data_IF_432578833780
#
_entry.id   IF_432578833780
#
_cell.length_a   1.000
_cell.length_b   1.000
_cell.length_c   1.000
_cell.angle_alpha   90.00
_cell.angle_beta   90.00
_cell.angle_gamma   90.00
#
_symmetry.space_group_name_H-M   'P 1'
#
loop_
_entity.id
_entity.type
_entity.pdbx_description
1 polymer ?
#
# COMPACT_ATOMS: atom_id res chain seq x y z
N UNK A 1 -23.64 -0.91 -23.75
CA UNK A 1 -23.16 -1.38 -22.11
C UNK A 1 -22.41 0.01 -21.70
N UNK A 2 -23.14 0.88 -20.66
CA UNK A 2 -22.24 1.79 -20.24
C UNK A 2 -21.30 1.52 -19.21
N UNK A 3 -20.19 1.88 -19.42
CA UNK A 3 -19.19 1.34 -18.48
C UNK A 3 -19.38 1.30 -17.00
N UNK A 4 -20.06 2.16 -16.65
CA UNK A 4 -20.95 2.42 -15.28
C UNK A 4 -22.06 0.75 -14.88
N UNK A 5 -22.87 0.56 -15.84
CA UNK A 5 -22.86 -0.73 -15.71
C UNK A 5 -22.18 -2.22 -15.75
N UNK A 6 -21.09 -2.42 -16.74
CA UNK A 6 -19.89 -3.13 -16.56
C UNK A 6 -19.49 -3.05 -15.22
N UNK A 7 -19.03 -2.09 -14.55
CA UNK A 7 -18.03 -1.95 -13.25
C UNK A 7 -19.30 -2.37 -12.33
N UNK A 8 -20.68 -2.44 -11.65
CA UNK A 8 -21.18 -2.26 -10.82
C UNK A 8 -21.89 -4.32 -11.00
N UNK A 9 -21.24 -4.59 -12.39
CA UNK A 9 -22.13 -6.30 -12.67
C UNK A 9 -20.07 -6.32 -11.95
N UNK A 10 -19.21 -6.17 -11.89
CA UNK A 10 -17.63 -6.47 -11.41
C UNK A 10 -17.59 -6.14 -9.79
N UNK A 11 -18.19 -4.97 -9.67
CA UNK A 11 -17.93 -5.05 -7.82
C UNK A 11 -19.25 -4.45 -7.43
N UNK A 12 -20.27 -5.76 -7.32
CA UNK A 12 -21.66 -4.90 -6.28
C UNK A 12 -21.87 -5.08 -5.11
N UNK A 13 -20.44 -4.79 -3.90
CA UNK A 13 -20.39 -3.74 -3.08
C UNK A 13 -19.95 -2.89 -2.98
N UNK A 14 -20.05 -2.24 -3.54
CA UNK A 14 -19.89 -0.74 -3.83
C UNK A 14 -20.73 0.25 -3.57
N UNK A 15 -22.29 -0.19 -3.73
CA UNK A 15 -23.23 0.54 -3.82
C UNK A 15 -24.20 0.76 -2.45
N UNK A 16 -23.31 0.43 -1.10
CA UNK A 16 -24.26 0.50 0.11
C UNK A 16 -22.69 1.17 1.36
N UNK A 17 -22.70 2.28 1.35
CA UNK A 17 -21.47 3.00 1.66
C UNK A 17 -21.49 3.15 3.24
N UNK A 18 -21.96 2.40 3.92
CA UNK A 18 -22.07 2.34 5.61
C UNK A 18 -21.83 1.11 6.14
N UNK A 19 -21.94 -0.21 5.74
CA UNK A 19 -22.55 -1.30 6.31
C UNK A 19 -21.29 -2.35 4.42
N UNK A 20 -21.18 -1.94 3.57
CA UNK A 20 -20.37 -2.64 2.95
C UNK A 20 -18.89 -2.69 3.18
N UNK A 21 -18.31 -1.78 3.93
CA UNK A 21 -16.65 -1.87 4.08
C UNK A 21 -16.31 -2.87 5.36
N UNK A 22 -17.28 -3.56 5.97
CA UNK A 22 -17.38 -4.13 7.48
C UNK A 22 -16.28 -5.59 7.18
N UNK A 23 -16.13 -5.97 5.69
CA UNK A 23 -15.02 -6.75 5.25
C UNK A 23 -13.77 -6.76 5.66
N UNK A 24 -13.35 -4.79 5.02
CA UNK A 24 -12.17 -4.38 5.34
C UNK A 24 -11.29 -4.87 6.99
N UNK A 25 -12.13 -4.59 7.84
CA UNK A 25 -12.15 -4.93 9.17
C UNK A 25 -12.15 -6.41 9.41
N UNK A 26 -11.95 -7.34 8.26
CA UNK A 26 -11.37 -8.36 8.33
C UNK A 26 -9.93 -8.76 8.51
N UNK A 27 -9.39 -7.91 7.52
CA UNK A 27 -8.14 -7.89 7.54
C UNK A 27 -7.05 -8.64 8.68
N UNK A 28 -6.22 -9.49 8.22
CA UNK A 28 -5.42 -10.30 8.93
C UNK A 28 -4.10 -9.58 8.87
N UNK A 29 -3.45 -8.95 9.77
CA UNK A 29 -1.75 -8.30 9.84
C UNK A 29 -1.23 -8.94 11.19
N UNK A 30 -0.18 -9.65 10.64
CA UNK A 30 0.34 -10.06 11.81
C UNK A 30 0.95 -9.02 12.64
N UNK A 31 0.80 -9.66 14.35
CA UNK A 31 1.39 -8.95 15.49
C UNK A 31 2.81 -8.81 15.43
N UNK A 32 3.77 -8.14 16.43
CA UNK A 32 4.80 -8.77 16.80
C UNK A 32 5.85 -8.19 16.02
N UNK A 33 7.42 -8.37 16.44
CA UNK A 33 8.64 -7.89 15.94
C UNK A 33 8.72 -8.34 14.27
N UNK A 34 8.39 -9.67 13.75
CA UNK A 34 8.29 -9.61 12.53
C UNK A 34 6.89 -10.61 12.10
N UNK A 35 7.04 -10.15 10.40
CA UNK A 35 7.44 -9.31 9.54
C UNK A 35 7.37 -8.23 10.01
N UNK A 36 8.15 -6.84 9.42
CA UNK A 36 7.87 -5.88 9.19
C UNK A 36 7.16 -5.05 8.32
N UNK A 37 6.47 -3.98 8.96
CA UNK A 37 5.25 -3.22 8.33
C UNK A 37 5.85 -2.91 7.06
N UNK A 38 5.52 -2.87 5.91
CA UNK A 38 5.85 -1.89 4.74
C UNK A 38 4.66 -1.29 4.34
N UNK A 39 5.12 -0.24 4.35
CA UNK A 39 4.02 1.04 3.14
C UNK A 39 5.06 1.67 1.88
N UNK A 40 4.76 2.14 1.28
CA UNK A 40 5.10 2.57 0.28
C UNK A 40 4.14 3.65 -0.31
N UNK A 41 5.06 5.14 -1.05
CA UNK A 41 4.68 5.92 -1.75
C UNK A 41 5.62 6.80 -2.39
N UNK A 42 5.13 7.47 -3.98
CA UNK A 42 5.44 8.26 -4.50
C UNK A 42 6.79 7.84 -5.60
N UNK A 43 6.41 6.49 -5.60
CA UNK A 43 7.68 5.78 -6.80
C UNK A 43 7.65 6.35 -8.32
N UNK A 44 6.72 6.87 -8.13
CA UNK A 44 6.84 7.77 -9.67
C UNK A 44 7.68 6.57 -11.03
N UNK A 45 6.90 5.08 -11.08
CA UNK A 45 7.22 4.52 -11.80
C UNK A 45 5.70 3.49 -11.78
N UNK A 46 5.67 2.57 -13.31
CA UNK A 46 4.88 2.06 -13.24
C UNK A 46 5.31 0.35 -12.07
N UNK A 47 4.41 -0.72 -11.84
CA UNK A 47 4.75 -1.44 -10.88
C UNK A 47 5.35 -1.06 -9.61
N UNK A 48 5.20 -0.10 -8.91
CA UNK A 48 5.24 0.50 -7.37
C UNK A 48 5.37 -0.80 -6.51
N UNK A 49 4.28 -1.45 -6.73
CA UNK A 49 3.62 -2.39 -5.55
C UNK A 49 4.55 -3.74 -5.47
N UNK A 50 4.69 -4.45 -6.72
CA UNK A 50 5.78 -5.18 -7.07
C UNK A 50 7.41 -4.62 -6.40
N UNK A 51 7.55 -3.26 -6.76
CA UNK A 51 8.78 -2.82 -6.35
C UNK A 51 8.48 -2.93 -5.07
N UNK A 52 7.83 -2.44 -4.40
CA UNK A 52 7.83 -1.81 -2.53
C UNK A 52 7.78 -3.70 -2.30
N UNK A 53 7.18 -5.02 -2.91
CA UNK A 53 6.83 -6.05 -2.35
C UNK A 53 8.47 -6.64 -1.95
N UNK A 54 9.03 -6.17 -3.84
CA UNK A 54 10.83 -6.51 -3.00
C UNK A 54 11.28 -6.30 -2.40
N UNK A 55 11.39 -5.06 -2.02
CA UNK A 55 12.00 -4.39 -0.92
C UNK A 55 11.92 -4.98 0.24
N UNK A 56 10.31 -4.77 0.62
CA UNK A 56 10.16 -5.61 1.77
C UNK A 56 10.38 -7.16 2.01
N UNK A 57 10.62 -8.30 0.85
CA UNK A 57 10.98 -9.45 1.37
C UNK A 57 12.65 -9.45 1.32
N UNK A 58 13.26 -8.26 0.62
CA UNK A 58 14.78 -8.44 1.17
C UNK A 58 15.04 -7.75 2.67
N UNK A 59 14.24 -7.37 3.48
CA UNK A 59 13.86 -6.79 4.81
C UNK A 59 13.10 -7.53 6.02
N UNK A 60 12.79 -9.00 5.25
CA UNK A 60 12.09 -9.93 5.74
C UNK A 60 10.67 -9.43 6.33
N UNK A 61 9.88 -7.91 5.33
CA UNK A 61 8.81 -7.81 5.62
C UNK A 61 7.77 -8.10 4.91
N UNK A 62 6.58 -7.05 5.19
CA UNK A 62 5.41 -7.31 3.98
C UNK A 62 4.61 -6.04 3.77
N UNK A 63 4.68 -5.82 2.17
CA UNK A 63 3.15 -4.78 2.18
C UNK A 63 1.61 -5.10 2.43
N UNK A 64 0.85 -4.53 2.30
CA UNK A 64 -0.39 -4.33 1.84
C UNK A 64 -0.75 -5.85 0.80
N UNK A 65 -0.19 -5.39 0.09
CA UNK A 65 -0.95 -6.34 -1.21
C UNK A 65 -0.27 -7.20 -0.89
N UNK A 66 1.13 -7.60 -0.78
CA UNK A 66 1.66 -9.19 0.18
C UNK A 66 0.39 -9.79 0.95
N UNK A 67 -0.41 -8.92 2.14
CA UNK A 67 -0.76 -9.57 2.81
C UNK A 67 -2.02 -10.22 2.32
N UNK A 68 -2.29 -9.29 1.27
CA UNK A 68 -3.77 -9.55 0.45
C UNK A 68 -3.68 -10.80 -0.11
N UNK A 69 -2.55 -11.42 -0.56
CA UNK A 69 -2.09 -12.87 -1.33
C UNK A 69 -2.33 -13.88 -0.37
N UNK A 70 -2.43 -13.99 1.12
CA UNK A 70 -2.21 -14.76 1.48
C UNK A 70 -3.68 -15.76 2.11
N UNK A 71 -3.84 -16.72 2.32
CA UNK A 71 -4.96 -17.22 2.28
C UNK A 71 -5.73 -16.92 2.92
N UNK A 72 -5.42 -16.46 4.77
CA UNK A 72 -6.46 -15.93 5.34
C UNK A 72 -7.26 -14.63 5.23
N UNK A 73 -6.39 -13.50 3.88
CA UNK A 73 -7.01 -12.80 3.60
C UNK A 73 -7.76 -12.71 2.11
N UNK A 74 -8.16 -13.82 1.66
CA UNK A 74 -8.33 -13.98 0.22
C UNK A 74 -10.18 -13.59 0.68
N UNK A 75 -10.85 -13.55 1.01
CA UNK A 75 -12.43 -13.11 1.41
C UNK A 75 -12.09 -11.67 1.12
N UNK A 76 -10.93 -11.04 1.75
CA UNK A 76 -10.51 -9.13 1.59
C UNK A 76 -10.10 -9.33 0.04
N UNK A 77 -9.48 -9.86 -0.30
CA UNK A 77 -9.14 -9.42 -1.52
C UNK A 77 -9.89 -9.97 -2.70
N UNK A 78 -10.65 -10.61 -2.53
CA UNK A 78 -11.94 -11.13 -3.73
C UNK A 78 -13.24 -10.10 -3.39
N UNK A 79 -13.13 -9.13 -2.61
CA UNK A 79 -14.21 -8.15 -2.50
C UNK A 79 -13.50 -6.44 -2.83
N UNK A 80 -12.10 -6.59 -2.52
CA UNK A 80 -11.49 -5.28 -3.40
C UNK A 80 -11.76 -5.11 -4.96
N UNK A 81 -11.82 -3.86 -5.34
CA UNK A 81 -11.46 -3.28 -6.64
C UNK A 81 -10.36 -3.43 -6.70
N UNK A 82 -9.97 -3.70 -8.26
CA UNK A 82 -8.38 -3.16 -8.95
C UNK A 82 -8.12 -1.61 -8.67
N UNK A 83 -6.90 -1.45 -8.61
CA UNK A 83 -6.88 0.11 -8.00
C UNK A 83 -6.84 1.09 -9.57
N UNK A 84 -7.60 2.34 -9.50
CA UNK A 84 -8.26 2.61 -10.94
C UNK A 84 -7.23 3.35 -11.30
N UNK A 85 -6.87 3.69 -12.99
CA UNK A 85 -6.76 4.16 -13.16
C UNK A 85 -6.39 5.67 -12.94
N UNK A 86 -5.41 6.86 -13.06
CA UNK A 86 -5.66 7.93 -12.37
C UNK A 86 -6.31 8.81 -13.09
N UNK A 87 -6.31 8.95 -13.94
CA UNK A 87 -7.20 9.35 -14.96
C UNK A 87 -9.01 9.24 -15.14
N UNK A 88 -9.21 8.11 -14.73
CA UNK A 88 -10.62 7.52 -14.68
C UNK A 88 -11.15 8.11 -13.21
N UNK A 89 -11.77 9.47 -13.37
CA UNK A 89 -12.35 10.33 -12.23
C UNK A 89 -14.26 9.59 -12.48
N UNK A 90 -14.41 8.59 -13.03
CA UNK A 90 -15.86 8.22 -12.64
C UNK A 90 -16.19 7.75 -10.97
N UNK A 91 -17.41 8.31 -10.74
CA UNK A 91 -17.93 8.19 -9.22
C UNK A 91 -17.51 6.79 -8.64
N UNK A 92 -17.73 5.31 -9.54
CA UNK A 92 -17.20 4.33 -9.58
C UNK A 92 -15.68 4.16 -8.62
N UNK A 93 -14.75 4.68 -10.08
CA UNK A 93 -13.06 5.05 -9.61
C UNK A 93 -12.97 5.43 -8.03
N UNK A 94 -13.94 6.23 -7.70
CA UNK A 94 -13.42 7.30 -6.93
C UNK A 94 -13.86 6.60 -5.57
N UNK A 95 -15.23 5.63 -5.63
CA UNK A 95 -15.50 4.63 -4.93
C UNK A 95 -14.68 3.56 -4.56
N UNK A 96 -13.80 3.06 -5.22
CA UNK A 96 -12.93 2.23 -5.46
C UNK A 96 -11.41 2.85 -4.61
N UNK A 97 -11.15 3.85 -5.43
CA UNK A 97 -10.23 4.95 -4.37
C UNK A 97 -10.34 5.36 -2.74
N UNK A 98 -11.41 5.32 -2.32
CA UNK A 98 -11.87 5.45 -1.20
C UNK A 98 -12.08 4.04 -0.54
N UNK A 99 -12.13 2.67 -1.00
CA UNK A 99 -12.06 1.57 -0.88
C UNK A 99 -10.66 1.50 -0.15
N UNK A 100 -10.04 1.69 -1.23
CA UNK A 100 -8.07 1.15 -0.95
C UNK A 100 -7.84 2.24 -0.02
N UNK A 101 -8.36 3.33 0.16
CA UNK A 101 -8.02 4.50 1.30
C UNK A 101 -8.23 3.97 2.83
N UNK A 102 -9.29 3.20 2.77
CA UNK A 102 -9.89 2.42 4.08
C UNK A 102 -9.11 1.33 4.45
N UNK A 103 -8.92 0.61 3.11
CA UNK A 103 -8.37 -0.65 3.64
C UNK A 103 -6.90 -0.48 3.92
N UNK A 104 -6.23 0.35 3.52
CA UNK A 104 -5.03 1.14 3.75
C UNK A 104 -4.78 2.02 5.40
N UNK A 105 -5.71 2.36 5.70
CA UNK A 105 -6.57 2.82 7.04
C UNK A 105 -6.18 1.55 7.94
N UNK A 106 -7.21 0.89 7.80
CA UNK A 106 -7.40 -0.51 8.90
C UNK A 106 -5.84 -1.19 8.80
N UNK A 107 -4.79 -1.66 7.73
CA UNK A 107 -3.46 -1.84 7.83
C UNK A 107 -2.87 -1.33 8.75
N UNK A 108 -2.86 0.27 8.36
CA UNK A 108 -2.40 0.82 9.50
C UNK A 108 -2.67 0.87 10.73
N UNK A 109 -3.89 0.65 11.52
CA UNK A 109 -4.92 0.76 12.60
C UNK A 109 -4.16 -0.64 12.90
N UNK A 110 -4.23 -1.69 12.26
CA UNK A 110 -3.45 -3.31 13.12
C UNK A 110 -2.16 -3.42 13.04
N UNK A 111 -1.53 -2.64 12.47
CA UNK A 111 -0.60 -3.12 12.43
C UNK A 111 0.62 -2.41 13.46
N UNK A 112 1.58 -3.56 14.34
CA UNK A 112 2.05 -3.89 15.20
C UNK A 112 3.66 -3.63 15.65
N UNK A 113 4.36 -3.37 16.02
CA UNK A 113 5.82 -3.77 16.46
C UNK A 113 6.69 -3.08 14.80
N UNK A 114 7.60 -3.27 13.98
CA UNK A 114 8.26 -2.70 13.61
C UNK A 114 7.28 -2.25 11.71
N UNK A 115 6.98 -1.02 11.80
CA UNK A 115 6.21 -0.57 10.40
C UNK A 115 8.07 0.54 9.69
N UNK A 116 8.10 0.35 8.16
CA UNK A 116 8.81 1.14 7.74
C UNK A 116 8.23 1.48 6.46
N UNK A 117 7.90 2.65 6.30
CA UNK A 117 7.73 3.71 5.39
C UNK A 117 8.94 3.92 4.06
N UNK A 118 8.34 3.32 2.90
CA UNK A 118 9.40 3.90 1.69
C UNK A 118 8.81 4.48 0.92
N UNK A 119 9.45 6.08 1.07
CA UNK A 119 9.15 7.12 0.08
C UNK A 119 10.11 7.66 -1.03
N UNK A 120 9.91 7.49 -2.00
CA UNK A 120 10.32 8.04 -3.50
C UNK A 120 10.25 9.35 -3.48
N UNK A 121 10.68 10.56 -4.50
CA UNK A 121 10.59 11.77 -4.37
C UNK A 121 9.66 12.60 -4.62
N UNK A 122 8.42 12.10 -5.08
CA UNK A 122 7.20 12.38 -5.56
C UNK A 122 6.28 11.96 -4.97
N UNK A 123 5.88 12.11 -3.34
CA UNK A 123 4.61 11.55 -2.81
C UNK A 123 4.23 13.16 -2.53
N UNK A 124 2.91 12.46 -3.05
CA UNK A 124 1.88 13.73 -3.55
C UNK A 124 1.01 13.85 -1.69
N UNK A 125 0.69 15.05 -1.51
CA UNK A 125 0.25 15.83 0.03
C UNK A 125 -1.27 15.08 0.02
N UNK A 126 -2.07 14.06 -1.04
CA UNK A 126 -2.93 13.96 -1.52
C UNK A 126 -3.00 12.37 -1.41
N UNK A 127 -1.99 11.70 -1.38
CA UNK A 127 -1.46 10.22 -1.23
C UNK A 127 -1.88 9.53 0.00
N UNK A 128 -2.38 8.23 -0.09
CA UNK A 128 -2.98 7.58 0.55
C UNK A 128 -2.12 7.61 1.95
N UNK A 129 -0.35 6.97 1.33
CA UNK A 129 0.19 7.58 2.84
C UNK A 129 0.06 8.60 3.90
N UNK A 130 0.09 9.73 2.93
CA UNK A 130 -0.04 11.67 3.67
C UNK A 130 -1.46 11.48 4.72
N UNK A 131 -2.45 10.93 3.92
CA UNK A 131 -3.57 11.24 3.79
C UNK A 131 -4.38 10.27 5.18
N UNK A 132 -3.67 9.14 5.07
CA UNK A 132 -4.70 7.71 5.40
C UNK A 132 -3.55 7.00 6.37
N UNK A 133 -2.25 6.51 6.22
CA UNK A 133 -1.68 5.51 6.84
C UNK A 133 -0.63 6.51 7.75
N UNK A 134 -0.55 7.47 7.03
CA UNK A 134 0.82 7.92 8.60
C UNK A 134 -0.07 8.62 9.81
N UNK A 135 -1.29 8.91 9.33
CA UNK A 135 -2.45 9.35 10.26
C UNK A 135 -2.95 8.55 11.13
N UNK A 136 -3.02 7.37 10.83
CA UNK A 136 -3.62 6.44 11.58
C UNK A 136 -2.10 5.70 12.69
N UNK A 137 -1.42 5.37 11.63
CA UNK A 137 -0.07 4.97 12.66
C UNK A 137 0.40 6.01 13.98
N UNK A 138 0.00 7.41 13.60
CA UNK A 138 0.37 8.22 14.64
C UNK A 138 -0.59 8.42 16.00
N UNK A 139 -2.09 7.68 15.15
CA UNK A 139 -2.97 7.73 16.54
C UNK A 139 -3.05 6.41 16.86
N UNK A 140 -2.57 5.36 16.06
CA UNK A 140 -1.95 4.47 16.88
C UNK A 140 -0.92 4.52 18.12
N UNK A 141 0.20 5.17 18.07
CA UNK A 141 1.02 5.28 18.53
C UNK A 141 0.85 5.88 20.02
N UNK A 142 -0.42 7.14 19.93
CA UNK A 142 -0.58 7.85 20.90
C UNK A 142 -1.55 6.96 21.26
N UNK A 143 -2.20 6.20 21.44
CA UNK A 143 -3.36 4.68 22.20
C UNK A 143 -2.34 4.08 22.75
N UNK A 144 -1.23 3.91 22.75
CA UNK A 144 -0.17 3.31 23.43
C UNK A 144 0.10 2.21 22.90
N UNK A 145 -0.01 1.68 21.36
CA UNK A 145 0.04 0.26 20.37
C UNK A 145 1.63 0.57 19.95
N UNK A 146 2.24 -0.50 20.40
CA UNK A 146 3.33 -0.79 20.43
C UNK A 146 3.65 -0.55 18.54
N UNK A 147 3.77 -0.01 18.17
CA UNK A 147 4.29 0.71 16.79
C UNK A 147 5.44 1.47 16.56
N UNK A 148 6.61 1.19 15.98
CA UNK A 148 7.84 2.12 15.72
C UNK A 148 8.27 2.36 14.42
N UNK A 149 9.74 3.04 14.27
CA UNK A 149 10.16 3.24 12.82
C UNK A 149 9.77 4.16 11.88
N UNK A 150 7.83 4.09 12.04
CA UNK A 150 7.59 5.01 10.59
C UNK A 150 7.62 6.66 10.63
N UNK A 151 8.33 6.93 11.68
CA UNK A 151 8.64 8.23 11.83
C UNK A 151 9.47 8.52 11.11
N UNK A 152 10.69 7.35 10.69
CA UNK A 152 12.21 7.78 9.95
C UNK A 152 11.57 6.95 8.56
N UNK A 153 11.18 7.42 7.76
CA UNK A 153 10.57 6.46 5.83
C UNK A 153 12.11 6.44 5.51
N UNK A 154 12.06 5.36 4.72
CA UNK A 154 13.65 4.74 3.86
C UNK A 154 12.92 5.74 2.85
N UNK A 155 14.23 6.37 2.12
CA UNK A 155 14.14 7.06 0.65
C UNK A 155 14.46 5.66 -0.29
N UNK A 156 13.49 5.89 -1.23
CA UNK A 156 13.54 4.88 -2.38
C UNK A 156 15.06 4.73 -2.72
N UNK A 157 15.54 5.68 -2.91
CA UNK A 157 16.97 5.43 -4.25
C UNK A 157 17.64 5.23 -3.26
N UNK A 158 17.62 5.26 -1.89
CA UNK A 158 18.83 4.44 -1.10
C UNK A 158 18.74 3.62 -0.79
N UNK A 159 17.37 2.55 -0.33
CA UNK A 159 17.34 1.36 -0.28
C UNK A 159 17.40 0.45 -1.17
N UNK A 160 16.74 0.92 -2.49
CA UNK A 160 16.69 -0.14 -3.66
C UNK A 160 17.81 0.32 -4.71
N UNK A 161 18.94 1.22 -4.95
CA UNK A 161 20.03 1.45 -5.85
C UNK A 161 21.31 1.49 -4.72
N UNK A 162 21.32 1.51 -3.65
CA UNK A 162 22.52 1.70 -2.88
C UNK A 162 22.38 0.71 -2.26
N UNK A 163 21.55 0.22 -1.09
CA UNK A 163 21.17 -1.11 -0.23
C UNK A 163 21.30 -2.29 -1.16
N UNK A 164 20.50 -2.63 -1.72
CA UNK A 164 20.04 -3.64 -2.66
C UNK A 164 20.89 -3.43 -3.99
N UNK A 165 21.83 -2.61 -4.74
CA UNK A 165 23.03 -2.37 -5.32
C UNK A 165 22.95 -3.82 -6.02
N UNK A 166 23.79 -4.90 -4.99
CA UNK A 166 24.15 -5.85 -5.32
C UNK A 166 23.04 -7.19 -5.75
N UNK A 167 22.28 -6.71 -4.90
CA UNK A 167 20.68 -7.93 -5.38
C UNK A 167 20.04 -8.33 -6.31
N UNK A 168 19.65 -9.02 -7.05
CA UNK A 168 19.41 -9.18 -7.93
C UNK A 168 17.91 -8.77 -8.22
N UNK A 169 17.33 -8.11 -9.30
CA UNK A 169 15.95 -7.31 -8.65
C UNK A 169 15.29 -8.30 -9.78
N UNK A 170 13.61 -8.69 -9.90
CA UNK A 170 13.20 -9.21 -10.41
C UNK A 170 12.29 -8.63 -11.34
N UNK A 171 12.61 -7.12 -11.34
CA UNK A 171 12.22 -5.94 -12.44
C UNK A 171 13.68 -4.77 -12.57
N UNK A 172 14.43 -5.41 -13.33
CA UNK A 172 15.83 -4.70 -13.79
C UNK A 172 15.50 -3.53 -14.26
N UNK A 173 14.83 -3.62 -15.41
CA UNK A 173 14.20 -2.11 -16.02
C UNK A 173 13.51 -0.96 -15.39
N UNK A 174 12.74 -0.90 -14.19
CA UNK A 174 12.20 -0.53 -13.17
C UNK A 174 13.58 0.00 -12.20
N UNK A 175 14.20 -0.84 -11.65
CA UNK A 175 15.30 -0.93 -10.76
C UNK A 175 16.25 0.45 -11.64
N UNK A 176 16.40 0.15 -13.24
CA UNK A 176 17.64 1.24 -13.38
C UNK A 176 16.53 2.48 -14.20
N UNK A 177 15.29 2.69 -14.22
CA UNK A 177 14.56 3.78 -14.06
C UNK A 177 14.48 4.67 -12.66
N UNK A 178 14.27 3.54 -11.50
CA UNK A 178 14.45 4.66 -10.37
C UNK A 178 15.88 5.05 -9.79
N UNK A 179 16.49 4.00 -10.64
CA UNK A 179 18.30 4.59 -10.07
C UNK A 179 19.50 5.14 -11.01
N UNK A 180 18.62 5.66 -12.08
CA UNK A 180 19.26 6.74 -12.92
C UNK A 180 18.93 8.19 -12.92
N UNK A 181 16.89 8.24 -12.58
CA UNK A 181 16.09 9.23 -12.56
C UNK A 181 16.81 10.14 -11.36
N UNK A 182 17.61 10.21 -10.97
CA UNK A 182 18.54 11.08 -9.80
C UNK A 182 20.09 11.42 -10.27
N UNK A 183 20.28 11.35 -11.47
CA UNK A 183 21.46 11.89 -11.76
C UNK A 183 21.29 12.46 -12.68
N UNK A 184 20.69 13.62 -13.44
CA UNK A 184 19.87 14.39 -13.63
C UNK A 184 19.33 16.00 -12.89
#
# INVERSE_FOLDING_TARGET
MTKERAYQLLYPSISSRSSADAFLDKLVVPGGETPIKFFWSGFGVPNSAEVAAEIARYHNGVTLEMLLERPENAAVKQQMCIWPAREDISPIAEACRAQWRRLSQVYAEKARGPVTPILGDHVAPDSVWMTHEKNALNQSQQKGNYIYGFQRPMNLYEVYCVKMAKSRSDYPEIKEKICTKQTG
#
